data_IF_439782013472
#
_entry.id   IF_439782013472
#
_cell.length_a   1.000
_cell.length_b   1.000
_cell.length_c   1.000
_cell.angle_alpha   90.00
_cell.angle_beta   90.00
_cell.angle_gamma   90.00
#
_symmetry.space_group_name_H-M   'P 1'
#
loop_
_entity.id
_entity.type
_entity.pdbx_description
1 polymer ?
#
# COMPACT_ATOMS: atom_id res chain seq x y z
N UNK A 1 -20.55 -1.32 3.94
CA UNK A 1 -20.10 0.00 3.27
C UNK A 1 -20.18 -0.42 1.92
N UNK A 2 -21.44 0.18 1.35
CA UNK A 2 -21.49 0.16 0.17
C UNK A 2 -20.58 1.29 -0.55
N UNK A 3 -20.24 1.58 -2.11
CA UNK A 3 -19.80 3.13 -2.65
C UNK A 3 -21.38 4.00 -2.13
N UNK A 4 -20.76 5.18 -2.02
CA UNK A 4 -22.20 6.17 -1.83
C UNK A 4 -22.93 6.34 -3.49
N UNK A 5 -24.37 6.06 -3.26
CA UNK A 5 -24.79 6.44 -4.41
C UNK A 5 -24.39 7.62 -5.20
N UNK A 6 -24.26 7.92 -6.78
CA UNK A 6 -24.30 8.63 -7.48
C UNK A 6 -24.98 9.33 -7.99
N UNK A 7 -25.92 10.41 -6.94
CA UNK A 7 -27.03 10.89 -7.24
C UNK A 7 -27.48 12.05 -8.17
N UNK A 8 -26.23 12.41 -8.65
CA UNK A 8 -26.10 13.23 -9.81
C UNK A 8 -26.17 12.35 -11.44
N UNK A 9 -25.58 11.44 -11.42
CA UNK A 9 -25.82 10.18 -12.51
C UNK A 9 -26.75 9.42 -12.68
N UNK A 10 -27.52 9.51 -11.90
CA UNK A 10 -29.04 8.98 -12.28
C UNK A 10 -28.85 7.53 -11.31
N UNK A 11 -27.67 6.54 -11.61
CA UNK A 11 -27.72 5.20 -10.99
C UNK A 11 -26.39 4.82 -9.97
N UNK A 12 -26.18 3.88 -9.01
CA UNK A 12 -25.36 3.99 -7.79
C UNK A 12 -24.01 3.56 -8.52
N UNK A 13 -24.11 2.90 -9.61
CA UNK A 13 -22.90 2.97 -10.47
C UNK A 13 -21.92 3.83 -11.27
N UNK A 14 -22.87 4.96 -11.26
CA UNK A 14 -22.19 5.98 -12.06
C UNK A 14 -20.28 6.08 -12.33
N UNK A 15 -20.15 6.51 -11.17
CA UNK A 15 -18.87 6.00 -10.56
C UNK A 15 -18.12 5.35 -11.52
N UNK A 16 -18.21 3.97 -12.32
CA UNK A 16 -17.22 2.95 -12.86
C UNK A 16 -17.58 3.35 -13.96
N UNK A 17 -18.43 4.56 -14.86
CA UNK A 17 -17.83 5.19 -15.72
C UNK A 17 -17.41 6.18 -16.06
N UNK A 18 -17.60 7.21 -14.65
CA UNK A 18 -17.09 8.80 -15.02
C UNK A 18 -15.55 8.98 -14.30
N UNK A 19 -15.19 7.64 -13.39
CA UNK A 19 -13.96 7.81 -12.65
C UNK A 19 -12.86 6.79 -13.46
N UNK A 20 -13.86 5.44 -12.64
CA UNK A 20 -12.70 4.12 -12.92
C UNK A 20 -12.35 3.77 -14.78
N UNK A 21 -13.55 3.73 -15.37
CA UNK A 21 -13.19 3.37 -16.55
C UNK A 21 -12.82 4.86 -17.43
N UNK A 22 -12.24 5.76 -17.04
CA UNK A 22 -11.80 6.65 -17.90
C UNK A 22 -10.19 5.96 -17.67
N UNK A 23 -9.93 6.60 -19.05
CA UNK A 23 -8.76 5.70 -19.94
C UNK A 23 -7.20 5.82 -18.88
N UNK A 24 -7.21 7.05 -18.38
CA UNK A 24 -5.90 7.24 -17.81
C UNK A 24 -5.93 6.40 -16.04
N UNK A 25 -6.91 6.39 -15.12
CA UNK A 25 -7.90 5.82 -14.20
C UNK A 25 -7.30 4.15 -14.43
N UNK A 26 -8.48 3.84 -15.43
CA UNK A 26 -8.28 2.24 -16.10
C UNK A 26 -6.58 1.74 -16.36
N UNK A 27 -5.77 2.34 -17.01
CA UNK A 27 -4.66 2.13 -17.36
C UNK A 27 -3.76 2.03 -15.90
N UNK A 28 -3.79 3.07 -15.01
CA UNK A 28 -3.54 3.08 -13.72
C UNK A 28 -3.96 2.37 -12.51
N UNK A 29 -5.25 1.62 -12.88
CA UNK A 29 -5.39 0.30 -12.15
C UNK A 29 -5.14 -1.13 -12.98
N UNK A 30 -4.78 -1.07 -13.64
CA UNK A 30 -3.99 -2.38 -14.58
C UNK A 30 -2.54 -2.30 -14.27
N UNK A 31 -1.90 -1.62 -14.42
CA UNK A 31 -0.73 -1.18 -14.25
C UNK A 31 0.02 -0.93 -13.01
N UNK A 32 -1.01 -0.65 -12.40
CA UNK A 32 -0.24 -0.31 -10.51
C UNK A 32 -1.55 -0.81 -9.34
N UNK A 33 -2.12 -1.08 -9.94
CA UNK A 33 -3.27 -1.60 -8.42
C UNK A 33 -3.30 -3.29 -8.85
N UNK A 34 -3.43 -3.78 -10.10
CA UNK A 34 -3.64 -5.20 -10.29
C UNK A 34 -2.30 -5.47 -9.83
N UNK A 35 -2.47 -7.00 -9.18
CA UNK A 35 -0.94 -8.16 -8.27
C UNK A 35 -1.98 -9.42 -8.45
N UNK A 36 -1.08 -10.46 -8.64
CA UNK A 36 -1.55 -11.81 -8.60
C UNK A 36 -1.10 -12.42 -7.20
N UNK A 37 -1.85 -12.45 -6.61
CA UNK A 37 -1.89 -13.71 -5.18
C UNK A 37 -1.99 -15.18 -5.36
N UNK A 38 -0.59 -15.64 -4.85
CA UNK A 38 -0.29 -16.75 -4.96
C UNK A 38 -0.76 -17.25 -3.42
N UNK A 39 -1.61 -18.20 -2.96
CA UNK A 39 -1.90 -18.61 -1.84
C UNK A 39 -1.16 -20.23 -1.90
N UNK A 40 -1.12 -21.00 -0.30
CA UNK A 40 -0.82 -22.58 0.03
C UNK A 40 -1.87 -22.79 0.38
N UNK A 41 -2.13 -23.74 0.25
CA UNK A 41 -3.50 -24.40 0.80
C UNK A 41 -3.10 -26.01 0.81
N UNK A 42 -3.85 -26.88 1.78
CA UNK A 42 -3.65 -28.31 1.99
C UNK A 42 -5.11 -29.17 1.30
N UNK A 43 -4.91 -29.96 0.22
CA UNK A 43 -5.96 -30.65 -0.19
C UNK A 43 -6.76 -31.55 0.89
N UNK A 44 -7.74 -32.19 0.64
CA UNK A 44 -8.34 -33.45 1.81
C UNK A 44 -7.12 -34.27 2.18
N UNK A 45 -6.34 -34.90 1.06
CA UNK A 45 -5.16 -35.46 1.00
C UNK A 45 -3.95 -34.95 1.59
N UNK A 46 -4.16 -33.97 2.27
CA UNK A 46 -2.62 -33.39 2.66
C UNK A 46 -1.80 -32.91 1.52
N UNK A 47 -1.69 -32.70 0.37
CA UNK A 47 -0.84 -32.55 -0.59
C UNK A 47 -1.20 -30.82 -0.85
N UNK A 48 -0.26 -30.41 -0.86
CA UNK A 48 -0.15 -28.56 -1.30
C UNK A 48 -0.56 -28.70 -2.58
N UNK A 49 -1.60 -27.19 -2.64
CA UNK A 49 -2.25 -27.05 -3.58
C UNK A 49 -2.31 -25.37 -3.54
N UNK A 50 -1.43 -24.62 -5.06
CA UNK A 50 -1.32 -23.43 -4.95
C UNK A 50 -2.76 -22.85 -5.45
N UNK A 51 -3.10 -21.87 -5.07
CA UNK A 51 -4.12 -21.63 -6.27
C UNK A 51 -3.93 -19.75 -6.00
N UNK A 52 -4.28 -19.25 -7.31
CA UNK A 52 -3.53 -18.19 -7.69
C UNK A 52 -4.84 -17.63 -8.45
N UNK A 53 -4.91 -16.28 -7.49
CA UNK A 53 -5.84 -15.52 -8.04
C UNK A 53 -5.47 -13.52 -8.05
N UNK A 54 -6.06 -13.15 -9.17
CA UNK A 54 -5.87 -11.74 -9.12
C UNK A 54 -6.74 -10.96 -8.39
N UNK A 55 -5.66 -10.26 -8.07
CA UNK A 55 -6.34 -9.07 -6.62
C UNK A 55 -6.17 -7.58 -6.85
N UNK A 56 -7.90 -7.13 -7.58
CA UNK A 56 -8.07 -6.14 -7.80
C UNK A 56 -8.80 -5.15 -6.59
N UNK A 57 -8.34 -3.86 -6.70
CA UNK A 57 -8.64 -2.79 -5.51
C UNK A 57 -10.35 -3.05 -5.65
N UNK A 58 -11.33 -2.70 -4.41
CA UNK A 58 -11.99 -2.20 -4.72
C UNK A 58 -12.40 -0.89 -4.50
N UNK A 59 -13.27 0.08 -4.97
CA UNK A 59 -13.68 1.54 -5.43
C UNK A 59 -13.28 2.27 -4.20
N UNK A 60 -13.26 1.51 -2.54
CA UNK A 60 -13.27 2.48 -1.95
C UNK A 60 -11.74 2.31 -1.63
N UNK A 61 -10.81 1.28 -1.81
CA UNK A 61 -9.26 1.15 -1.40
C UNK A 61 -8.62 2.31 -3.06
N UNK A 62 -9.13 2.24 -3.79
CA UNK A 62 -8.51 3.03 -5.06
C UNK A 62 -8.46 4.30 -4.34
N UNK A 63 -9.95 4.89 -4.28
CA UNK A 63 -10.46 6.51 -4.43
C UNK A 63 -9.56 6.76 -2.99
N UNK A 64 -9.16 5.94 -1.81
CA UNK A 64 -8.76 6.32 -0.90
C UNK A 64 -6.93 6.53 -1.06
N UNK A 65 -6.64 5.41 -2.25
CA UNK A 65 -4.82 5.62 -2.40
C UNK A 65 -4.91 6.94 -3.45
N UNK A 66 -5.92 7.49 -4.22
CA UNK A 66 -5.87 8.04 -5.14
C UNK A 66 -5.71 9.74 -4.86
N UNK A 67 -6.42 9.71 -3.37
CA UNK A 67 -7.34 10.64 -2.66
C UNK A 67 -5.75 11.53 -2.29
N UNK A 68 -5.03 10.23 -1.45
CA UNK A 68 -3.91 10.65 -0.38
C UNK A 68 -2.80 10.86 -1.37
N UNK A 69 -2.92 10.40 -2.72
CA UNK A 69 -1.55 10.60 -3.55
C UNK A 69 -1.86 12.16 -4.25
N UNK A 70 -2.97 12.39 -4.68
CA UNK A 70 -3.38 13.94 -5.14
C UNK A 70 -3.02 15.04 -3.92
N UNK A 71 -3.77 14.68 -3.03
CA UNK A 71 -3.38 15.56 -1.36
C UNK A 71 -1.41 16.07 -1.25
N UNK A 72 -0.97 14.89 -0.99
CA UNK A 72 0.28 14.55 -1.29
C UNK A 72 1.29 15.81 -2.38
N UNK A 73 0.78 15.35 -3.65
CA UNK A 73 1.26 16.25 -4.97
C UNK A 73 0.79 17.79 -4.79
N UNK A 74 -0.31 17.84 -4.25
CA UNK A 74 -1.09 19.53 -4.05
C UNK A 74 -0.26 20.17 -2.87
N UNK A 75 -0.28 19.59 -1.44
CA UNK A 75 0.05 20.12 -0.19
C UNK A 75 1.06 20.05 0.23
N UNK A 76 2.03 19.17 -0.61
CA UNK A 76 3.40 18.62 -0.15
C UNK A 76 3.70 17.83 0.90
N UNK A 77 4.63 17.27 1.33
CA UNK A 77 5.32 16.42 2.32
C UNK A 77 4.81 17.01 4.11
N UNK A 78 4.88 16.54 4.77
CA UNK A 78 4.56 17.08 6.33
C UNK A 78 3.35 17.24 6.49
N UNK A 79 2.46 16.52 5.86
CA UNK A 79 1.13 16.27 6.23
C UNK A 79 0.35 15.94 6.87
N UNK A 80 -0.86 15.79 7.97
CA UNK A 80 -1.30 14.53 8.43
C UNK A 80 -2.69 14.05 7.92
N UNK A 81 -3.17 12.51 7.68
CA UNK A 81 -3.85 12.48 6.85
C UNK A 81 -4.88 11.24 7.62
N UNK A 82 -6.12 11.20 7.47
CA UNK A 82 -6.94 10.17 8.41
C UNK A 82 -7.52 9.47 7.56
N UNK A 83 -6.94 7.79 7.82
CA UNK A 83 -8.44 7.33 6.35
C UNK A 83 -9.26 6.19 7.48
N UNK A 84 -10.55 6.10 7.89
CA UNK A 84 -11.11 5.36 8.39
C UNK A 84 -11.85 4.54 7.30
N UNK A 85 -11.36 3.13 7.48
CA UNK A 85 -11.70 2.32 6.72
C UNK A 85 -12.62 1.02 8.17
N UNK A 86 -13.62 0.35 7.40
CA UNK A 86 -14.40 -0.54 8.33
C UNK A 86 -13.45 -2.03 8.61
N UNK A 87 -14.00 -2.75 9.34
CA UNK A 87 -12.92 -4.15 9.57
C UNK A 87 -13.74 -4.83 8.66
N UNK A 88 -12.52 -5.77 8.33
CA UNK A 88 -13.03 -6.41 6.86
C UNK A 88 -12.78 -5.74 5.63
N UNK A 89 -12.55 -4.09 5.71
CA UNK A 89 -12.16 -3.56 3.98
C UNK A 89 -11.38 -3.90 3.31
N UNK A 90 -10.41 -4.46 4.13
CA UNK A 90 -9.03 -5.32 3.20
C UNK A 90 -8.29 -3.85 3.40
N UNK A 91 -7.82 -3.07 4.29
CA UNK A 91 -6.90 -2.16 5.13
C UNK A 91 -5.26 -2.40 4.40
N UNK A 92 -5.35 -3.40 4.83
CA UNK A 92 -3.57 -4.06 4.67
C UNK A 92 -3.53 -4.12 3.26
N UNK A 93 -4.38 -4.17 2.34
CA UNK A 93 -4.28 -4.28 1.09
C UNK A 93 -4.35 -2.80 0.32
N UNK A 94 -4.68 -1.66 1.01
CA UNK A 94 -5.05 -0.31 0.80
C UNK A 94 -3.48 0.56 1.37
N UNK A 95 -2.97 0.16 2.36
CA UNK A 95 -1.41 0.23 2.79
C UNK A 95 -0.26 0.13 1.85
N UNK A 96 -0.41 -1.39 1.54
CA UNK A 96 0.35 -1.76 0.38
C UNK A 96 0.33 -1.27 -0.89
N UNK A 97 -1.00 -1.45 -1.90
CA UNK A 97 -0.69 -0.14 -2.85
C UNK A 97 -0.53 1.81 -2.40
N UNK A 98 -0.68 1.83 -1.72
CA UNK A 98 -0.22 3.21 -0.98
C UNK A 98 1.10 3.45 -0.92
N UNK A 99 1.89 2.44 0.00
CA UNK A 99 3.15 2.42 0.22
C UNK A 99 4.10 2.63 -1.03
N UNK A 100 3.09 1.39 -2.10
CA UNK A 100 4.49 1.71 -3.48
C UNK A 100 4.13 2.73 -4.27
N UNK A 101 2.80 3.24 -4.04
CA UNK A 101 2.59 4.72 -5.25
C UNK A 101 3.00 5.01 -4.89
N UNK A 102 3.80 5.87 -3.13
CA UNK A 102 4.07 6.80 -2.80
C UNK A 102 5.70 6.68 -2.60
N UNK A 103 6.53 5.36 -2.60
CA UNK A 103 7.68 5.03 -3.41
C UNK A 103 8.42 5.41 -4.47
N UNK A 104 7.57 5.07 -5.52
CA UNK A 104 7.51 5.93 -6.81
C UNK A 104 6.81 7.09 -7.27
N UNK A 105 6.47 7.86 -6.37
CA UNK A 105 6.00 9.03 -6.61
C UNK A 105 6.43 10.02 -7.03
N UNK A 106 6.83 10.58 -7.98
CA UNK A 106 7.15 11.96 -8.78
C UNK A 106 6.41 13.20 -8.78
N UNK A 107 7.45 14.16 -8.89
CA UNK A 107 6.38 15.96 -9.22
C UNK A 107 5.96 15.79 -10.11
N UNK A 108 5.74 16.88 -10.68
CA UNK A 108 5.64 17.50 -12.18
C UNK A 108 7.00 17.93 -13.08
N UNK A 109 8.30 17.97 -11.96
CA UNK A 109 9.73 18.59 -12.80
C UNK A 109 10.17 16.61 -12.91
N UNK A 110 9.48 15.31 -12.66
CA UNK A 110 9.90 14.19 -12.40
C UNK A 110 10.91 13.85 -11.45
N UNK A 111 10.56 14.70 -10.41
CA UNK A 111 11.67 14.46 -9.32
C UNK A 111 11.08 13.56 -7.85
N UNK A 112 11.63 13.04 -7.42
CA UNK A 112 10.73 11.89 -6.57
C UNK A 112 10.32 12.93 -5.32
N UNK A 113 9.44 12.42 -4.56
CA UNK A 113 8.66 12.98 -3.42
C UNK A 113 9.33 12.69 -2.27
N UNK A 114 9.44 11.16 -2.05
CA UNK A 114 9.78 10.48 -0.89
C UNK A 114 11.12 9.62 -1.53
N UNK A 115 11.94 9.90 -0.53
CA UNK A 115 13.46 8.99 -0.66
C UNK A 115 12.87 7.89 0.33
N UNK A 116 12.56 7.50 0.53
CA UNK A 116 11.82 6.27 1.97
C UNK A 116 10.14 6.38 2.15
N UNK A 117 9.80 5.37 2.16
CA UNK A 117 8.11 5.37 2.90
C UNK A 117 8.18 4.08 4.16
N UNK A 118 8.21 4.88 5.47
CA UNK A 118 7.60 3.98 6.53
C UNK A 118 6.48 3.45 6.72
N UNK A 119 6.05 2.21 6.55
CA UNK A 119 5.22 1.76 7.40
C UNK A 119 5.24 0.85 8.33
N UNK A 120 4.39 1.69 9.40
CA UNK A 120 4.52 1.22 11.26
C UNK A 120 3.54 0.91 11.79
N UNK A 121 3.46 -0.56 12.14
CA UNK A 121 2.11 -1.25 12.82
C UNK A 121 2.63 -1.14 14.28
N UNK A 122 1.61 -1.96 14.91
CA UNK A 122 1.41 -1.44 16.52
C UNK A 122 1.49 -2.43 17.24
N UNK A 123 1.38 -3.70 16.29
CA UNK A 123 0.98 -5.53 16.56
C UNK A 123 1.87 -6.28 15.69
N UNK A 124 2.83 -7.17 16.01
CA UNK A 124 4.01 -8.34 15.03
C UNK A 124 2.74 -9.15 14.83
N UNK A 125 1.74 -9.44 15.23
CA UNK A 125 0.71 -10.22 14.64
C UNK A 125 0.33 -9.60 13.14
N UNK A 126 -0.31 -8.46 13.44
CA UNK A 126 -0.94 -7.90 12.13
C UNK A 126 0.48 -7.24 11.34
N UNK A 127 1.28 -7.41 11.83
CA UNK A 127 2.81 -6.73 11.11
C UNK A 127 3.10 -8.28 9.91
N UNK A 128 3.38 -9.40 10.25
CA UNK A 128 2.96 -10.37 9.52
C UNK A 128 2.13 -10.56 8.33
N UNK A 129 0.93 -9.91 8.36
CA UNK A 129 -0.13 -10.03 7.30
C UNK A 129 0.25 -8.92 6.19
N UNK A 130 0.52 -7.52 7.09
CA UNK A 130 0.73 -6.37 6.30
C UNK A 130 2.24 -6.62 5.79
N UNK A 131 2.95 -7.22 5.96
CA UNK A 131 3.99 -7.47 5.27
C UNK A 131 3.90 -8.37 4.02
N UNK A 132 3.57 -9.44 4.08
CA UNK A 132 3.29 -10.52 3.35
C UNK A 132 2.73 -10.10 2.18
N UNK A 133 1.33 -8.74 2.61
CA UNK A 133 0.72 -8.24 1.42
C UNK A 133 1.33 -6.94 0.65
N UNK A 134 2.50 -6.52 1.13
CA UNK A 134 3.22 -5.31 0.91
C UNK A 134 4.38 -6.68 -0.21
N UNK A 135 4.82 -7.49 0.39
CA UNK A 135 5.66 -8.21 -0.50
C UNK A 135 4.91 -8.85 -1.49
N UNK A 136 3.72 -8.72 -1.68
CA UNK A 136 2.90 -9.47 -2.93
C UNK A 136 2.78 -8.74 -3.92
N UNK A 137 2.77 -7.15 -3.42
CA UNK A 137 2.75 -6.42 -4.37
C UNK A 137 4.07 -5.64 -5.11
N UNK A 138 5.25 -6.09 -4.47
CA UNK A 138 6.86 -6.09 -4.70
C UNK A 138 7.07 -7.00 -6.51
N UNK A 139 7.39 -6.14 -7.51
CA UNK A 139 7.32 -6.79 -8.89
C UNK A 139 8.71 -6.44 -8.86
N UNK A 140 9.65 -5.83 -8.05
CA UNK A 140 10.69 -6.04 -7.98
C UNK A 140 11.40 -5.80 -6.82
N UNK A 141 12.24 -7.04 -6.61
CA UNK A 141 12.95 -7.53 -5.63
C UNK A 141 13.81 -6.83 -4.90
N UNK A 142 13.94 -6.26 -3.76
CA UNK A 142 14.95 -5.26 -3.18
C UNK A 142 14.10 -3.98 -2.82
N UNK A 143 12.78 -3.86 -2.81
CA UNK A 143 12.41 -2.19 -2.71
C UNK A 143 11.64 -2.04 -1.80
N UNK A 144 11.22 -3.48 -0.77
CA UNK A 144 10.63 -3.71 0.94
C UNK A 144 11.78 -4.04 1.41
N UNK A 145 11.78 -3.43 2.47
CA UNK A 145 13.13 -4.06 3.43
C UNK A 145 12.27 -4.25 4.93
N UNK A 146 11.90 -5.31 5.43
CA UNK A 146 11.54 -5.61 6.81
C UNK A 146 12.28 -5.82 7.73
N UNK A 147 12.09 -4.97 8.79
CA UNK A 147 12.91 -4.62 10.23
C UNK A 147 12.55 -5.57 10.94
N UNK A 148 12.84 -6.92 11.13
CA UNK A 148 12.49 -7.83 12.05
C UNK A 148 13.34 -8.20 13.56
N UNK A 149 14.48 -7.71 13.23
CA UNK A 149 15.46 -7.64 14.25
C UNK A 149 16.09 -6.60 15.67
N UNK A 150 16.19 -5.61 15.21
CA UNK A 150 16.70 -4.51 16.05
C UNK A 150 16.33 -3.04 15.26
N UNK A 151 16.47 -1.77 15.86
CA UNK A 151 16.99 -0.81 15.10
C UNK A 151 18.04 -0.28 14.35
N UNK A 152 18.84 -1.15 14.50
CA UNK A 152 20.38 -1.20 14.01
C UNK A 152 20.02 -1.54 12.27
N UNK A 153 19.23 -2.21 12.56
CA UNK A 153 18.53 -2.66 11.17
C UNK A 153 17.61 -1.96 10.22
N UNK A 154 16.99 -0.93 11.24
CA UNK A 154 16.22 0.06 10.22
C UNK A 154 17.20 1.56 10.08
N UNK A 155 17.84 1.72 11.03
CA UNK A 155 19.16 2.59 10.29
C UNK A 155 19.78 2.60 9.36
N UNK A 156 20.35 1.13 9.44
CA UNK A 156 21.00 0.46 8.30
C UNK A 156 20.12 0.48 6.76
N UNK A 157 18.88 0.44 6.57
CA UNK A 157 17.93 0.64 6.18
C UNK A 157 17.66 1.78 5.00
N UNK A 158 17.52 2.61 6.08
CA UNK A 158 17.29 4.65 5.79
C UNK A 158 18.63 4.60 5.34
N UNK A 159 19.84 4.87 5.83
CA UNK A 159 21.21 4.91 5.22
C UNK A 159 21.19 3.86 3.64
N UNK A 160 20.71 2.97 3.44
CA UNK A 160 20.68 2.00 2.18
C UNK A 160 19.89 2.50 1.31
N UNK A 161 19.15 3.40 1.35
CA UNK A 161 17.90 3.85 0.96
C UNK A 161 16.98 3.08 0.17
N UNK A 162 16.14 2.51 0.91
CA UNK A 162 15.59 1.21 1.21
C UNK A 162 14.07 2.17 0.58
N UNK A 163 13.60 1.89 -0.14
CA UNK A 163 12.32 2.66 -0.59
C UNK A 163 10.88 2.51 0.25
N UNK A 164 11.05 1.26 0.42
CA UNK A 164 9.75 0.63 1.36
C UNK A 164 10.43 -0.21 3.20
N UNK A 165 10.15 0.66 3.58
CA UNK A 165 10.81 -0.26 5.35
C UNK A 165 9.29 -0.27 6.09
N UNK A 166 9.17 -1.75 6.35
CA UNK A 166 8.12 -2.09 7.39
C UNK A 166 8.36 -2.48 8.79
N UNK A 167 7.78 -1.47 9.53
CA UNK A 167 8.66 -1.61 11.49
C UNK A 167 7.93 -1.82 12.06
N UNK A 168 7.89 -1.84 13.24
CA UNK A 168 6.96 -1.88 14.43
C UNK A 168 6.90 -0.60 15.02
N UNK A 169 5.74 -0.07 15.74
CA UNK A 169 6.22 1.18 16.86
C UNK A 169 7.27 1.26 17.87
N UNK A 170 7.26 -0.01 18.79
CA UNK A 170 8.49 -0.52 19.28
C UNK A 170 10.13 -0.63 19.18
N UNK A 171 9.95 -0.08 17.73
CA UNK A 171 11.44 -0.47 17.18
C UNK A 171 11.78 1.10 17.30
N UNK A 172 11.09 1.88 16.94
CA UNK A 172 11.49 3.45 16.22
C UNK A 172 11.73 3.73 16.97
N UNK A 173 11.55 4.51 18.38
CA UNK A 173 12.10 5.36 19.14
C UNK A 173 13.97 4.99 19.41
N UNK A 174 14.27 3.89 18.91
CA UNK A 174 15.77 3.82 19.49
C UNK A 174 16.61 4.04 18.30
N UNK A 175 15.70 4.43 16.86
CA UNK A 175 16.48 5.02 15.99
C UNK A 175 17.14 6.61 15.58
N UNK A 176 16.06 7.44 16.60
CA UNK A 176 16.38 8.75 16.76
C UNK A 176 17.84 8.93 17.69
N UNK A 177 18.10 8.35 18.11
CA UNK A 177 19.35 8.14 18.99
C UNK A 177 20.23 7.59 17.93
N UNK A 178 20.63 7.40 16.59
CA UNK A 178 21.53 6.27 16.00
C UNK A 178 22.07 7.40 14.88
N UNK A 179 20.88 8.24 14.13
CA UNK A 179 20.64 8.86 12.92
C UNK A 179 21.02 10.08 13.20
N UNK A 180 21.27 10.72 14.72
CA UNK A 180 21.68 12.15 15.09
C UNK A 180 23.28 11.78 14.72
#
# INVERSE_FOLDING_TARGET
AGNPPDDKLGYSTGYLWHEVFQRDAWLAVVGKFLSVEVSESKDAKGKKVFNTSLLFPRYHQWDAVNKLLNATLAEGVGQTYLVQHSAGSGKSNTIGWLAHRLASLHNDADQKVFDSVIVITDRRVLDRQLQDTIYQFDHQQGVVEKIDENSTQLAGALDKGKLIIITTLQKFPWVLDKVG
#
